data_IF_111083187602
#
_entry.id   IF_111083187602
#
_cell.length_a   1.000
_cell.length_b   1.000
_cell.length_c   1.000
_cell.angle_alpha   90.00
_cell.angle_beta   90.00
_cell.angle_gamma   90.00
#
_symmetry.space_group_name_H-M   'P 1'
#
loop_
_entity.id
_entity.type
_entity.pdbx_description
1 polymer ?
#
# COMPACT_ATOMS: atom_id res chain seq x y z
N UNK A 1 -13.23 -8.87 10.54
CA UNK A 1 -14.69 -8.06 9.73
C UNK A 1 -14.43 -8.63 8.15
N UNK A 2 -15.69 -9.28 7.37
CA UNK A 2 -16.01 -10.14 6.88
C UNK A 2 -15.55 -9.84 5.40
N UNK A 3 -14.06 -10.69 4.92
CA UNK A 3 -13.37 -10.75 3.21
C UNK A 3 -14.28 -11.27 2.45
N UNK A 4 -15.76 -11.91 2.78
CA UNK A 4 -16.25 -12.84 2.21
C UNK A 4 -17.46 -11.90 0.93
N UNK A 5 -17.36 -10.83 1.06
CA UNK A 5 -17.91 -9.87 -0.25
C UNK A 5 -17.48 -9.42 -1.55
N UNK A 6 -16.14 -9.48 -1.48
CA UNK A 6 -15.43 -8.93 -2.63
C UNK A 6 -15.34 -10.34 -3.85
N UNK A 7 -15.58 -11.17 -3.65
CA UNK A 7 -15.60 -12.11 -4.25
C UNK A 7 -16.93 -12.35 -5.64
N UNK A 8 -18.03 -11.93 -4.73
CA UNK A 8 -19.35 -11.97 -4.84
C UNK A 8 -19.67 -10.90 -6.01
N UNK A 9 -19.02 -9.80 -6.07
CA UNK A 9 -19.26 -8.14 -6.44
C UNK A 9 -18.97 -8.56 -7.87
N UNK A 10 -17.70 -9.01 -8.66
CA UNK A 10 -17.08 -9.29 -9.62
C UNK A 10 -18.45 -9.69 -10.53
N UNK A 11 -18.86 -10.70 -10.04
CA UNK A 11 -20.01 -11.50 -10.77
C UNK A 11 -21.15 -10.63 -11.27
N UNK A 12 -21.35 -9.79 -10.60
CA UNK A 12 -22.59 -9.05 -10.42
C UNK A 12 -22.53 -7.96 -12.22
N UNK A 13 -21.49 -7.44 -12.27
CA UNK A 13 -21.77 -6.31 -12.53
C UNK A 13 -21.56 -7.12 -14.61
N UNK A 14 -21.16 -8.07 -14.77
CA UNK A 14 -21.22 -8.68 -16.37
C UNK A 14 -21.99 -10.13 -16.25
N UNK A 15 -22.95 -9.94 -15.92
CA UNK A 15 -24.58 -10.92 -15.99
C UNK A 15 -24.76 -10.91 -17.40
N UNK A 16 -24.84 -11.98 -18.18
CA UNK A 16 -25.61 -11.36 -19.47
C UNK A 16 -27.51 -11.28 -18.77
N UNK A 17 -27.71 -10.12 -19.90
CA UNK A 17 -29.47 -10.29 -19.43
C UNK A 17 -29.97 -11.10 -19.18
N UNK A 18 -30.55 -11.25 -18.15
CA UNK A 18 -31.47 -12.25 -17.65
C UNK A 18 -32.53 -12.67 -19.02
N UNK A 19 -32.23 -14.27 -19.25
CA UNK A 19 -33.12 -14.84 -20.28
C UNK A 19 -34.71 -14.09 -20.14
N UNK A 20 -35.28 -13.92 -21.10
CA UNK A 20 -36.70 -13.70 -21.19
C UNK A 20 -37.16 -14.50 -20.95
N UNK A 21 -38.23 -14.48 -19.49
CA UNK A 21 -39.20 -15.80 -19.35
C UNK A 21 -39.54 -16.34 -20.11
N UNK A 22 -40.45 -15.68 -21.53
CA UNK A 22 -40.95 -16.25 -22.79
C UNK A 22 -39.98 -17.09 -23.94
N UNK A 23 -40.16 -18.13 -22.73
CA UNK A 23 -39.98 -19.66 -24.59
C UNK A 23 -40.14 -19.38 -25.79
N UNK A 24 -38.48 -18.61 -26.57
CA UNK A 24 -38.92 -18.19 -27.81
C UNK A 24 -39.14 -19.67 -28.13
N UNK A 25 -40.48 -19.62 -28.76
CA UNK A 25 -40.86 -20.98 -29.41
C UNK A 25 -40.90 -20.21 -30.82
N UNK A 26 -40.62 -20.85 -32.21
CA UNK A 26 -40.57 -20.72 -33.44
C UNK A 26 -42.08 -20.62 -33.69
N UNK A 27 -42.37 -20.57 -34.92
CA UNK A 27 -44.02 -20.45 -35.37
C UNK A 27 -45.29 -21.73 -35.29
N UNK A 28 -43.80 -22.56 -35.09
CA UNK A 28 -44.31 -24.17 -35.29
C UNK A 28 -44.67 -24.56 -33.81
N UNK A 29 -45.27 -23.96 -32.69
CA UNK A 29 -45.59 -24.21 -31.25
C UNK A 29 -47.05 -23.67 -30.91
N UNK A 30 -47.60 -23.32 -31.93
CA UNK A 30 -49.63 -22.78 -31.28
C UNK A 30 -49.81 -24.19 -31.57
N UNK A 31 -50.02 -25.15 -30.06
CA UNK A 31 -51.04 -26.26 -30.23
C UNK A 31 -52.60 -25.88 -29.96
N UNK A 32 -53.15 -25.29 -30.77
CA UNK A 32 -54.35 -25.46 -30.95
C UNK A 32 -55.42 -26.56 -31.44
N UNK A 33 -55.35 -27.85 -31.07
CA UNK A 33 -55.89 -29.05 -31.47
C UNK A 33 -56.62 -29.58 -30.26
N UNK A 34 -58.07 -29.97 -31.22
CA UNK A 34 -59.35 -30.31 -30.09
C UNK A 34 -58.78 -31.79 -29.04
N UNK A 35 -59.40 -31.61 -27.80
CA UNK A 35 -58.86 -32.71 -27.10
C UNK A 35 -59.31 -34.12 -27.72
N UNK A 36 -57.92 -34.70 -27.84
CA UNK A 36 -57.86 -36.30 -27.74
C UNK A 36 -56.98 -37.13 -29.10
N UNK A 37 -56.43 -35.56 -29.84
CA UNK A 37 -55.04 -36.22 -30.75
C UNK A 37 -53.83 -35.96 -29.62
N UNK A 38 -53.11 -36.92 -29.90
CA UNK A 38 -51.72 -36.78 -29.01
C UNK A 38 -50.64 -36.18 -30.31
N UNK A 39 -50.84 -34.90 -30.75
CA UNK A 39 -50.03 -34.12 -31.59
C UNK A 39 -48.51 -34.25 -30.62
N UNK A 40 -47.64 -34.55 -31.50
CA UNK A 40 -45.98 -34.74 -30.82
C UNK A 40 -45.77 -35.92 -31.52
N UNK A 41 -45.43 -35.69 -32.89
CA UNK A 41 -44.05 -37.28 -32.95
C UNK A 41 -43.03 -36.74 -31.75
N UNK A 42 -42.55 -37.58 -31.35
CA UNK A 42 -41.30 -37.49 -30.51
C UNK A 42 -40.47 -37.69 -31.54
N UNK A 43 -39.78 -36.43 -32.40
CA UNK A 43 -39.07 -36.45 -32.76
C UNK A 43 -37.82 -36.86 -32.53
N UNK A 44 -37.08 -38.03 -32.22
CA UNK A 44 -35.93 -38.69 -32.22
C UNK A 44 -34.99 -37.36 -32.97
N UNK A 45 -34.05 -36.71 -32.26
CA UNK A 45 -33.28 -35.51 -32.60
C UNK A 45 -32.52 -36.25 -33.83
N UNK A 46 -32.80 -35.78 -35.24
CA UNK A 46 -32.12 -35.76 -36.58
C UNK A 46 -30.52 -36.21 -35.81
N UNK A 47 -29.98 -36.98 -36.42
CA UNK A 47 -28.01 -37.82 -35.44
C UNK A 47 -27.56 -36.42 -35.86
N UNK A 48 -28.10 -35.33 -36.43
CA UNK A 48 -27.31 -33.83 -36.95
C UNK A 48 -27.16 -32.92 -35.53
N UNK A 49 -28.30 -32.95 -35.11
CA UNK A 49 -28.78 -32.06 -34.10
C UNK A 49 -28.15 -32.57 -32.74
N UNK A 50 -28.12 -33.81 -32.36
CA UNK A 50 -27.84 -34.23 -31.33
C UNK A 50 -25.86 -34.28 -31.40
N UNK A 51 -25.37 -34.84 -32.68
CA UNK A 51 -23.88 -34.24 -32.81
C UNK A 51 -23.87 -32.48 -32.38
N UNK A 52 -24.59 -31.64 -32.82
CA UNK A 52 -23.87 -30.47 -32.61
C UNK A 52 -24.42 -30.00 -31.31
N UNK A 53 -25.14 -30.76 -30.70
CA UNK A 53 -25.61 -30.43 -29.13
C UNK A 53 -24.37 -30.97 -28.13
N UNK A 54 -24.01 -32.16 -28.81
CA UNK A 54 -22.85 -33.12 -28.05
C UNK A 54 -21.28 -31.93 -28.50
N UNK A 55 -20.95 -31.60 -29.25
CA UNK A 55 -20.33 -30.74 -29.67
C UNK A 55 -19.90 -29.51 -29.17
N UNK A 56 -21.36 -28.52 -28.81
CA UNK A 56 -21.42 -27.41 -28.09
C UNK A 56 -21.04 -27.92 -26.63
N UNK A 57 -21.96 -29.06 -25.96
CA UNK A 57 -21.78 -29.25 -24.73
C UNK A 57 -20.22 -29.52 -24.22
N UNK A 58 -19.37 -30.35 -25.11
CA UNK A 58 -17.98 -30.81 -24.77
C UNK A 58 -17.42 -29.54 -25.37
N UNK A 59 -17.32 -28.40 -26.17
CA UNK A 59 -16.80 -26.91 -26.56
C UNK A 59 -17.02 -26.57 -24.95
N UNK A 60 -18.39 -25.93 -24.30
CA UNK A 60 -18.45 -25.49 -22.81
C UNK A 60 -17.40 -26.11 -21.50
N UNK A 61 -17.65 -27.56 -21.69
CA UNK A 61 -17.17 -28.26 -20.80
C UNK A 61 -15.65 -27.77 -20.88
N UNK A 62 -15.28 -27.95 -21.61
CA UNK A 62 -13.88 -27.93 -22.08
C UNK A 62 -12.99 -26.07 -21.56
N UNK A 63 -14.28 -25.39 -22.29
CA UNK A 63 -13.83 -23.92 -21.88
C UNK A 63 -13.92 -23.51 -20.25
N UNK A 64 -14.91 -24.38 -19.48
CA UNK A 64 -15.20 -24.07 -18.27
C UNK A 64 -13.64 -24.64 -17.73
N UNK A 65 -13.44 -25.73 -17.80
CA UNK A 65 -12.09 -27.02 -16.84
C UNK A 65 -10.71 -25.59 -17.74
N UNK A 66 -10.88 -24.93 -18.72
CA UNK A 66 -9.67 -24.27 -18.94
C UNK A 66 -9.58 -23.54 -17.79
N UNK A 67 -10.46 -22.70 -18.02
CA UNK A 67 -10.59 -21.34 -17.18
C UNK A 67 -10.67 -21.44 -15.76
N UNK A 68 -11.20 -22.76 -15.61
CA UNK A 68 -10.90 -23.28 -14.00
C UNK A 68 -9.22 -23.22 -13.54
N UNK A 69 -8.49 -24.13 -14.87
CA UNK A 69 -6.93 -24.44 -14.65
C UNK A 69 -6.38 -22.97 -14.78
N UNK A 70 -6.80 -21.91 -15.61
CA UNK A 70 -6.11 -20.31 -15.64
C UNK A 70 -6.19 -19.57 -14.38
N UNK A 71 -7.17 -19.64 -13.66
CA UNK A 71 -7.47 -19.50 -12.09
C UNK A 71 -6.15 -19.83 -11.28
N UNK A 72 -6.68 -21.31 -11.41
CA UNK A 72 -5.46 -22.01 -10.30
C UNK A 72 -3.95 -22.03 -10.69
N UNK A 73 -3.57 -21.53 -12.07
CA UNK A 73 -2.43 -21.27 -12.69
C UNK A 73 -1.65 -20.11 -11.75
N UNK A 74 -2.95 -18.82 -11.93
CA UNK A 74 -2.45 -17.48 -11.81
C UNK A 74 -2.30 -17.65 -9.91
N UNK A 75 -3.41 -17.87 -9.34
CA UNK A 75 -3.08 -18.26 -7.61
C UNK A 75 -2.17 -18.71 -7.21
N UNK A 76 -1.82 -19.75 -8.00
CA UNK A 76 -0.34 -20.11 -7.94
C UNK A 76 1.13 -19.72 -8.24
N UNK A 77 0.91 -18.75 -9.59
CA UNK A 77 1.99 -17.86 -9.55
C UNK A 77 1.71 -16.25 -8.98
N UNK A 78 0.55 -16.48 -7.99
CA UNK A 78 0.80 -14.97 -6.90
C UNK A 78 1.82 -15.37 -5.78
N UNK A 79 0.82 -16.56 -5.08
CA UNK A 79 1.35 -17.46 -3.71
C UNK A 79 2.77 -17.46 -3.87
N UNK A 80 3.33 -17.91 -5.02
CA UNK A 80 4.99 -18.17 -4.98
C UNK A 80 5.71 -16.49 -4.90
N UNK A 81 5.29 -15.82 -4.86
CA UNK A 81 6.14 -14.29 -4.65
C UNK A 81 5.07 -13.45 -3.95
N UNK A 82 3.91 -13.67 -3.09
CA UNK A 82 3.19 -12.81 -2.60
C UNK A 82 2.46 -13.67 -1.26
N UNK A 83 2.66 -13.17 0.02
CA UNK A 83 2.56 -13.47 1.55
C UNK A 83 0.89 -12.71 1.47
N UNK A 84 -0.10 -13.13 2.49
CA UNK A 84 -1.18 -12.69 3.03
C UNK A 84 -0.73 -11.66 4.00
N UNK A 85 -1.16 -10.74 4.15
CA UNK A 85 -0.77 -9.63 5.43
C UNK A 85 -1.27 -10.27 6.71
N UNK A 86 -1.99 -11.07 6.93
CA UNK A 86 -2.37 -12.11 7.89
C UNK A 86 -1.33 -13.22 8.66
N UNK A 87 -0.33 -13.08 7.65
CA UNK A 87 0.97 -14.33 7.48
C UNK A 87 1.90 -13.62 7.59
N UNK A 88 2.23 -12.49 7.28
CA UNK A 88 3.34 -11.40 7.65
C UNK A 88 3.92 -11.48 9.40
N UNK A 89 5.32 -11.64 9.80
CA UNK A 89 5.71 -11.48 10.55
C UNK A 89 5.61 -9.86 11.34
N UNK A 90 5.49 -9.88 12.77
CA UNK A 90 5.69 -8.65 13.54
C UNK A 90 6.62 -7.57 13.12
N UNK A 91 7.94 -7.84 12.74
CA UNK A 91 8.97 -7.38 12.14
C UNK A 91 9.31 -7.13 10.82
N UNK A 92 8.21 -7.69 9.76
CA UNK A 92 7.88 -6.88 8.18
C UNK A 92 7.19 -5.87 8.46
N UNK A 93 6.02 -6.51 9.11
CA UNK A 93 4.71 -5.17 9.25
C UNK A 93 5.42 -4.27 10.02
N UNK A 94 6.44 -3.81 10.77
CA UNK A 94 6.96 -2.65 11.22
C UNK A 94 7.82 -2.23 10.34
N UNK A 95 9.02 -2.56 9.76
CA UNK A 95 9.44 -2.11 8.19
C UNK A 95 8.24 -1.52 7.09
N UNK A 96 7.11 -2.16 7.20
CA UNK A 96 6.07 -1.63 6.32
C UNK A 96 5.54 -0.14 6.56
N UNK A 97 5.15 -0.28 8.59
CA UNK A 97 4.47 0.62 8.81
C UNK A 97 4.92 2.08 8.52
N UNK A 98 3.80 2.54 8.11
CA UNK A 98 4.15 4.43 7.89
C UNK A 98 3.38 4.95 9.62
N UNK A 99 4.13 5.46 9.97
CA UNK A 99 3.67 6.50 11.05
C UNK A 99 3.70 8.13 10.97
N UNK A 100 2.45 8.84 11.25
CA UNK A 100 2.25 10.11 11.17
C UNK A 100 3.41 10.77 12.05
N UNK A 101 3.80 11.92 11.81
CA UNK A 101 4.76 12.45 12.27
C UNK A 101 3.92 13.93 12.19
N UNK A 102 4.11 14.38 13.37
CA UNK A 102 2.67 15.36 14.32
C UNK A 102 3.76 16.41 14.89
N UNK A 103 3.14 17.72 14.49
CA UNK A 103 4.39 18.91 14.56
C UNK A 103 4.93 18.75 16.08
N UNK A 104 3.97 18.48 17.05
CA UNK A 104 4.35 18.12 18.42
C UNK A 104 5.23 17.45 19.15
N UNK A 105 5.61 16.39 18.13
CA UNK A 105 6.65 15.48 18.58
C UNK A 105 7.84 16.02 18.19
N UNK A 106 8.06 17.55 17.68
CA UNK A 106 9.39 17.70 17.61
C UNK A 106 9.75 19.04 18.64
N UNK A 107 10.45 19.01 19.43
CA UNK A 107 11.11 20.41 19.62
C UNK A 107 11.75 21.49 17.94
N UNK A 108 11.48 22.72 18.47
CA UNK A 108 11.39 23.23 17.41
C UNK A 108 12.71 24.49 17.97
N UNK A 109 13.69 24.71 16.78
CA UNK A 109 14.83 25.98 17.52
C UNK A 109 15.00 26.61 16.86
N UNK A 110 14.93 28.07 16.57
CA UNK A 110 14.77 29.13 15.64
C UNK A 110 16.00 29.75 15.45
N UNK A 111 16.66 29.18 14.49
CA UNK A 111 18.29 29.29 14.43
C UNK A 111 18.68 29.78 12.07
N UNK A 112 19.75 31.52 12.68
CA UNK A 112 20.45 31.63 11.35
C UNK A 112 19.10 32.18 10.44
N UNK A 113 17.61 32.00 10.72
CA UNK A 113 16.45 32.24 10.14
C UNK A 113 15.76 30.90 9.51
N UNK A 114 15.95 30.17 10.04
CA UNK A 114 15.46 28.89 9.64
C UNK A 114 15.16 28.50 10.95
N UNK A 115 13.66 27.57 10.81
CA UNK A 115 14.00 26.13 12.10
C UNK A 115 13.78 25.09 11.95
N UNK A 116 14.78 24.51 13.18
CA UNK A 116 15.38 23.21 12.80
C UNK A 116 14.02 22.74 13.96
N UNK A 117 14.04 21.27 13.46
CA UNK A 117 13.28 20.29 14.23
C UNK A 117 14.00 19.20 14.55
N UNK A 118 13.62 19.05 16.03
CA UNK A 118 14.18 17.69 16.65
C UNK A 118 13.64 16.91 17.45
N UNK A 119 13.61 15.55 16.92
CA UNK A 119 12.60 14.15 17.48
C UNK A 119 12.87 13.89 18.79
N UNK A 120 14.25 13.91 19.50
CA UNK A 120 14.52 13.12 20.16
C UNK A 120 14.74 14.27 21.04
N UNK A 121 13.70 13.95 22.17
CA UNK A 121 13.88 14.93 23.34
C UNK A 121 14.74 14.87 24.30
N UNK A 122 15.75 13.84 24.24
CA UNK A 122 16.98 13.85 25.29
C UNK A 122 18.29 14.78 24.52
N UNK A 123 17.98 14.82 23.09
CA UNK A 123 19.07 15.52 22.45
C UNK A 123 18.45 17.06 22.84
N UNK A 124 17.00 17.13 22.17
CA UNK A 124 16.44 18.65 22.51
C UNK A 124 16.88 18.92 23.86
N UNK A 125 16.74 18.35 24.76
CA UNK A 125 17.07 18.73 26.25
C UNK A 125 18.53 19.68 26.53
N UNK A 126 19.51 18.52 26.46
CA UNK A 126 20.78 18.38 25.95
C UNK A 126 21.35 20.01 25.28
N UNK A 127 20.68 20.14 24.06
CA UNK A 127 20.84 21.47 23.44
C UNK A 127 20.18 22.60 23.89
N UNK A 128 19.13 22.46 25.02
CA UNK A 128 18.28 23.75 25.54
C UNK A 128 19.41 23.62 26.68
N UNK A 129 20.28 22.92 27.29
CA UNK A 129 20.82 23.08 28.14
C UNK A 129 22.58 24.21 27.89
N UNK A 130 22.36 24.44 26.79
CA UNK A 130 23.43 24.62 26.00
C UNK A 130 23.37 26.15 26.00
N UNK A 131 24.91 27.54 26.37
CA UNK A 131 24.77 28.58 26.00
C UNK A 131 23.97 28.77 24.65
N UNK A 132 22.84 29.69 24.23
CA UNK A 132 22.72 30.08 23.53
C UNK A 132 23.96 30.38 22.29
N UNK A 133 24.55 30.62 22.15
CA UNK A 133 25.71 31.58 21.14
C UNK A 133 26.45 29.98 20.53
N UNK A 134 26.82 28.98 21.47
CA UNK A 134 27.18 27.67 21.28
C UNK A 134 26.50 26.91 20.70
N UNK A 135 24.98 26.73 20.60
CA UNK A 135 23.72 25.93 20.51
C UNK A 135 23.33 26.38 19.09
N UNK A 136 23.37 27.46 18.82
CA UNK A 136 23.14 27.90 17.42
C UNK A 136 24.22 27.58 16.80
N UNK A 137 25.37 27.91 16.71
CA UNK A 137 26.74 27.31 16.17
C UNK A 137 26.93 25.84 15.42
N UNK A 138 26.42 25.08 16.89
CA UNK A 138 26.18 23.65 16.50
C UNK A 138 25.11 23.58 15.81
N UNK A 139 24.11 24.20 15.49
CA UNK A 139 22.64 23.99 15.13
C UNK A 139 23.12 24.26 13.84
N UNK A 140 23.81 25.46 13.05
CA UNK A 140 24.24 25.95 11.85
C UNK A 140 25.31 25.05 11.24
N UNK A 141 25.80 24.17 12.30
CA UNK A 141 27.00 23.76 11.94
C UNK A 141 26.50 22.17 11.34
N UNK A 142 25.80 21.59 12.35
CA UNK A 142 25.39 20.48 11.94
C UNK A 142 24.23 20.06 11.13
N UNK A 143 23.26 21.13 10.85
CA UNK A 143 21.55 21.37 10.79
C UNK A 143 21.61 22.06 8.71
N UNK A 144 22.40 23.06 9.24
CA UNK A 144 22.24 23.78 8.06
C UNK A 144 23.48 23.47 6.96
N UNK A 145 24.34 22.70 7.14
CA UNK A 145 25.68 22.23 6.30
C UNK A 145 26.59 23.97 5.89
N UNK A 146 26.63 24.51 6.94
CA UNK A 146 27.43 25.45 7.71
C UNK A 146 28.38 25.64 7.56
N UNK A 147 29.58 26.24 6.98
CA UNK A 147 30.79 26.28 7.35
C UNK A 147 31.55 26.82 8.46
N UNK A 148 31.93 27.39 9.44
CA UNK A 148 32.87 28.00 10.41
C UNK A 148 32.76 29.29 9.93
N UNK A 149 33.36 29.85 8.68
CA UNK A 149 33.58 31.04 7.62
C UNK A 149 31.72 31.88 7.55
N UNK A 150 31.16 30.65 7.22
CA UNK A 150 29.55 31.43 7.30
C UNK A 150 28.94 31.54 8.44
N UNK A 151 28.86 30.82 9.42
CA UNK A 151 28.59 30.59 10.19
C UNK A 151 29.05 32.15 11.28
N UNK A 152 30.69 32.78 11.05
CA UNK A 152 31.13 33.74 11.52
C UNK A 152 30.53 34.83 10.89
N UNK A 153 30.33 34.69 9.28
CA UNK A 153 29.77 35.83 8.79
C UNK A 153 27.78 36.48 9.14
N UNK A 154 27.37 35.27 9.47
CA UNK A 154 26.17 35.14 9.97
C UNK A 154 25.89 35.88 11.03
N UNK A 155 26.84 35.35 12.34
CA UNK A 155 26.72 35.71 13.79
C UNK A 155 27.78 37.31 13.77
N UNK A 156 28.13 37.34 12.60
CA UNK A 156 29.10 38.88 12.91
C UNK A 156 30.20 38.74 14.33
N UNK A 157 31.21 37.82 13.87
CA UNK A 157 31.89 37.05 14.26
C UNK A 157 33.09 36.71 13.73
N UNK A 158 34.41 36.52 14.68
CA UNK A 158 35.69 35.73 13.96
C UNK A 158 35.46 34.32 14.26
N UNK A 159 35.98 33.96 12.60
CA UNK A 159 35.98 32.14 12.26
C UNK A 159 36.62 31.85 13.77
N UNK A 160 38.00 32.39 14.59
CA UNK A 160 38.48 31.49 15.39
C UNK A 160 37.60 31.30 16.48
N UNK A 161 36.75 32.51 17.10
CA UNK A 161 35.72 32.34 18.05
C UNK A 161 34.31 31.41 17.30
N UNK A 162 34.37 31.18 16.40
CA UNK A 162 33.09 30.48 15.93
C UNK A 162 33.49 28.73 16.03
N UNK A 163 35.19 28.85 15.69
CA UNK A 163 35.52 27.22 16.13
C UNK A 163 35.52 27.36 17.56
N UNK A 164 36.29 27.49 18.71
CA UNK A 164 36.37 27.33 20.01
C UNK A 164 35.20 27.85 20.39
N UNK A 165 34.01 28.26 19.87
CA UNK A 165 32.59 28.13 20.80
C UNK A 165 32.25 26.90 20.44
N UNK A 166 32.29 26.11 19.08
CA UNK A 166 31.83 25.16 18.30
C UNK A 166 32.33 23.72 19.36
N UNK A 167 33.63 23.95 19.72
CA UNK A 167 34.46 23.24 20.32
C UNK A 167 33.94 23.13 21.54
N UNK A 168 33.85 23.88 22.58
CA UNK A 168 33.22 24.30 23.51
C UNK A 168 31.90 23.31 24.00
N UNK A 169 31.02 23.79 23.12
CA UNK A 169 29.84 23.23 23.14
C UNK A 169 29.50 22.21 22.40
N UNK A 170 30.08 21.60 21.93
CA UNK A 170 30.33 19.96 20.99
C UNK A 170 30.81 19.01 22.94
N UNK A 171 31.64 19.35 23.46
CA UNK A 171 32.22 19.17 24.42
C UNK A 171 30.95 18.80 25.72
N UNK A 172 30.41 20.06 25.91
CA UNK A 172 29.47 20.02 26.71
C UNK A 172 28.22 19.47 26.36
N UNK A 173 27.92 19.06 25.61
CA UNK A 173 26.70 18.38 24.70
C UNK A 173 27.18 16.76 25.27
N UNK A 174 28.07 16.65 24.68
CA UNK A 174 28.85 15.34 24.99
C UNK A 174 28.62 14.88 26.15
N UNK A 175 28.50 15.65 27.45
CA UNK A 175 28.82 15.52 28.54
C UNK A 175 27.51 15.41 28.82
N UNK A 176 26.67 16.29 28.70
CA UNK A 176 24.98 16.49 28.72
C UNK A 176 24.58 15.67 28.62
N UNK A 177 24.59 14.39 27.28
CA UNK A 177 24.43 12.94 26.82
C UNK A 177 24.87 12.09 27.76
N UNK A 178 25.77 12.30 28.27
CA UNK A 178 26.50 10.99 29.48
C UNK A 178 27.27 10.36 28.31
N UNK A 179 28.27 11.05 27.06
CA UNK A 179 29.58 10.27 26.92
C UNK A 179 30.30 10.93 27.15
N UNK A 180 31.05 9.88 27.81
CA UNK A 180 32.94 10.30 27.98
C UNK A 180 33.60 10.67 26.96
N UNK A 181 33.98 12.36 27.75
CA UNK A 181 34.77 13.51 27.07
C UNK A 181 36.17 13.01 27.03
N UNK A 182 36.73 12.00 27.10
CA UNK A 182 38.17 11.72 27.07
C UNK A 182 38.66 10.46 25.52
N UNK A 183 37.88 11.44 24.61
CA UNK A 183 38.39 10.16 23.60
C UNK A 183 39.15 11.27 22.34
#
# INVERSE_FOLDING_TARGET
MSSKNIFLKFFQGNQPKGASGRRVVGERGSNDLPPGKKGGETMTPDRHYEHKQHAFDSFCKKVLKCEAYNGYREISRRQSREVAFSELPEDSMEQLASYDRYPWEYTSFPVGGDVILIEDDRLAEALNALPQDGRDILLMYFFLDMADREIAERMNMARRTVNARRQKAYRLLKELMGGDVDG
#
